data_IF_515445776807
#
_entry.id   IF_515445776807
#
_cell.length_a   1.000
_cell.length_b   1.000
_cell.length_c   1.000
_cell.angle_alpha   90.00
_cell.angle_beta   90.00
_cell.angle_gamma   90.00
#
_symmetry.space_group_name_H-M   'P 1'
#
loop_
_entity.id
_entity.type
_entity.pdbx_description
1 polymer ?
#
# COMPACT_ATOMS: atom_id res chain seq x y z
N UNK A 1 -3.69 -0.30 -30.66
CA UNK A 1 -2.58 -1.07 -30.06
C UNK A 1 -2.45 -0.45 -28.64
N UNK A 2 -3.04 -1.77 -27.92
CA UNK A 2 -2.48 -1.26 -26.42
C UNK A 2 -1.25 -1.04 -25.69
N UNK A 3 -1.15 -0.10 -24.44
CA UNK A 3 0.33 0.16 -24.15
C UNK A 3 0.50 -0.45 -22.50
N UNK A 4 1.51 -0.24 -22.49
CA UNK A 4 2.22 -0.99 -20.90
C UNK A 4 3.47 -0.02 -20.60
N UNK A 5 3.34 0.71 -19.48
CA UNK A 5 4.84 0.70 -18.78
C UNK A 5 5.81 -0.03 -18.13
N UNK A 6 6.62 -0.16 -18.95
CA UNK A 6 7.78 -1.59 -18.76
C UNK A 6 9.24 -1.56 -17.79
N UNK A 7 9.50 -1.36 -16.25
CA UNK A 7 10.82 -1.23 -15.98
C UNK A 7 11.94 -1.96 -17.45
N UNK A 8 12.78 -1.50 -17.73
CA UNK A 8 13.60 -1.81 -17.92
C UNK A 8 15.00 -1.98 -17.67
N UNK A 9 16.08 -0.89 -16.66
CA UNK A 9 16.79 -0.86 -15.93
C UNK A 9 17.07 -0.18 -14.67
N UNK A 10 17.33 0.15 -13.71
CA UNK A 10 17.58 1.25 -12.56
C UNK A 10 17.80 2.83 -13.71
N UNK A 11 16.14 3.14 -12.86
CA UNK A 11 16.28 5.08 -13.22
C UNK A 11 15.48 4.51 -14.84
N UNK A 12 15.10 3.57 -15.23
CA UNK A 12 15.29 3.48 -16.69
C UNK A 12 13.51 2.43 -16.89
N UNK A 13 12.19 3.52 -17.54
CA UNK A 13 10.83 3.00 -17.70
C UNK A 13 11.20 3.42 -19.10
N UNK A 14 10.45 3.09 -19.92
CA UNK A 14 10.01 2.67 -21.39
C UNK A 14 8.20 2.39 -21.28
N UNK A 15 7.84 3.39 -22.15
CA UNK A 15 6.35 2.80 -22.90
C UNK A 15 6.31 2.48 -23.89
N UNK A 16 5.80 0.99 -24.36
CA UNK A 16 5.72 0.19 -25.19
C UNK A 16 4.41 -0.41 -25.85
N UNK A 17 3.94 -1.33 -26.67
CA UNK A 17 3.12 -1.68 -26.72
C UNK A 17 2.91 -3.32 -26.29
N UNK A 18 2.01 -3.27 -25.44
CA UNK A 18 1.31 -4.37 -24.54
C UNK A 18 1.25 -5.39 -25.28
N UNK A 19 1.50 -6.84 -24.91
CA UNK A 19 1.22 -8.03 -25.63
C UNK A 19 0.83 -8.83 -24.69
N UNK A 20 -0.94 -8.40 -25.33
CA UNK A 20 -2.20 -9.32 -24.95
C UNK A 20 -3.04 -10.15 -25.49
N UNK A 21 -2.65 -11.63 -25.52
CA UNK A 21 -3.87 -12.76 -25.87
C UNK A 21 -4.62 -13.11 -25.51
N UNK A 22 -5.59 -13.34 -26.27
CA UNK A 22 -7.21 -14.11 -25.51
C UNK A 22 -6.97 -14.72 -23.89
N UNK A 23 -7.55 -14.24 -22.94
CA UNK A 23 -7.34 -15.09 -21.58
C UNK A 23 -7.29 -16.62 -21.87
N UNK A 24 -6.37 -17.85 -20.97
CA UNK A 24 -7.02 -18.84 -20.68
C UNK A 24 -7.67 -19.86 -19.81
N UNK A 25 -7.53 -20.66 -19.81
CA UNK A 25 -8.19 -21.27 -18.79
C UNK A 25 -8.21 -20.96 -16.97
N UNK A 26 -9.25 -20.74 -16.75
CA UNK A 26 -8.91 -19.70 -15.23
C UNK A 26 -8.84 -18.33 -15.23
N UNK A 27 -8.36 -17.65 -16.47
CA UNK A 27 -7.97 -16.46 -16.83
C UNK A 27 -9.09 -15.58 -16.84
N UNK A 28 -8.63 -14.17 -16.82
CA UNK A 28 -9.62 -13.09 -16.92
C UNK A 28 -8.64 -11.91 -17.66
N UNK A 29 -9.12 -11.40 -18.68
CA UNK A 29 -8.34 -9.99 -19.16
C UNK A 29 -9.61 -8.94 -18.43
N UNK A 30 -8.80 -7.85 -18.38
CA UNK A 30 -8.57 -6.91 -17.75
C UNK A 30 -8.48 -5.61 -18.55
N UNK A 31 -9.51 -4.78 -18.14
CA UNK A 31 -8.83 -2.83 -18.56
C UNK A 31 -8.53 -2.38 -17.08
N UNK A 32 -7.32 -2.22 -16.91
CA UNK A 32 -7.05 -1.59 -15.98
C UNK A 32 -7.09 0.49 -16.03
N UNK A 33 -7.93 0.65 -15.12
CA UNK A 33 -8.64 2.11 -15.11
C UNK A 33 -7.43 3.40 -14.66
N UNK A 34 -7.35 2.65 -12.94
CA UNK A 34 -6.59 3.51 -12.54
C UNK A 34 -5.13 2.68 -12.05
N UNK A 35 -4.38 2.77 -11.74
CA UNK A 35 -3.04 2.19 -11.12
C UNK A 35 -2.30 3.16 -9.84
N UNK A 36 -2.21 3.20 -8.67
CA UNK A 36 -1.41 3.72 -7.77
C UNK A 36 0.05 3.45 -7.75
N UNK A 37 0.93 4.32 -8.38
CA UNK A 37 2.64 4.30 -7.80
C UNK A 37 2.39 3.89 -6.30
N UNK A 38 3.79 2.52 -5.96
CA UNK A 38 3.58 2.38 -4.68
C UNK A 38 5.09 3.01 -3.92
N UNK A 39 5.60 2.92 -3.24
CA UNK A 39 6.74 2.97 -2.31
C UNK A 39 7.95 1.71 -3.23
N UNK A 40 6.72 0.72 -3.25
CA UNK A 40 7.72 -0.67 -3.93
C UNK A 40 8.53 -0.33 -5.20
N UNK A 41 7.60 0.44 -5.90
CA UNK A 41 7.45 0.49 -7.13
C UNK A 41 8.94 1.47 -7.50
N UNK A 42 8.87 2.45 -6.61
CA UNK A 42 10.37 3.05 -6.30
C UNK A 42 11.40 2.69 -6.16
N UNK A 43 11.27 1.70 -5.10
CA UNK A 43 12.58 0.83 -5.41
C UNK A 43 13.08 -0.50 -6.17
N UNK A 44 11.85 -1.01 -7.15
CA UNK A 44 12.15 -1.49 -8.34
C UNK A 44 12.41 -0.54 -8.92
N UNK A 45 12.03 1.03 -9.66
CA UNK A 45 12.83 2.02 -10.01
C UNK A 45 14.64 2.62 -9.73
N UNK A 46 14.64 2.41 -8.61
CA UNK A 46 15.79 2.69 -7.93
C UNK A 46 16.93 1.63 -8.41
N UNK A 47 16.59 0.27 -8.76
CA UNK A 47 17.13 -0.74 -8.62
C UNK A 47 17.57 -1.49 -7.78
N UNK A 48 16.83 -1.17 -6.65
CA UNK A 48 16.59 -1.89 -5.51
C UNK A 48 16.57 -3.56 -5.20
N UNK A 49 15.69 -4.15 -6.57
CA UNK A 49 15.17 -5.32 -6.47
C UNK A 49 15.41 -5.72 -7.89
N UNK A 50 16.42 -5.47 -8.26
CA UNK A 50 17.06 -6.30 -9.50
C UNK A 50 17.38 -7.48 -9.76
N UNK A 51 17.91 -8.23 -8.02
CA UNK A 51 17.89 -9.54 -8.05
C UNK A 51 16.93 -10.13 -8.15
N UNK A 52 15.45 -9.42 -8.21
CA UNK A 52 14.22 -10.16 -8.27
C UNK A 52 13.07 -9.94 -9.42
N UNK A 53 13.31 -8.99 -9.78
CA UNK A 53 12.60 -8.53 -10.86
C UNK A 53 13.36 -8.47 -12.26
N UNK A 54 12.69 -9.81 -12.79
CA UNK A 54 12.96 -9.98 -13.97
C UNK A 54 12.66 -9.28 -15.36
N UNK A 55 13.54 -8.60 -15.88
CA UNK A 55 13.68 -7.07 -17.09
C UNK A 55 13.07 -7.50 -18.17
N UNK A 56 12.21 -6.80 -19.29
CA UNK A 56 11.89 -6.23 -18.99
C UNK A 56 10.11 -6.29 -18.49
N UNK A 57 10.23 -5.52 -17.06
CA UNK A 57 8.84 -5.78 -15.91
C UNK A 57 7.78 -4.76 -16.27
N UNK A 58 6.48 -5.37 -16.62
CA UNK A 58 4.89 -4.28 -16.28
C UNK A 58 4.92 -3.91 -14.81
N UNK A 59 5.14 -3.19 -13.95
CA UNK A 59 5.19 -2.92 -12.63
C UNK A 59 3.05 -2.26 -12.24
N UNK A 60 3.04 -2.28 -11.22
CA UNK A 60 2.03 -1.88 -10.45
C UNK A 60 0.85 -3.17 -10.43
N UNK A 61 0.63 -2.73 -8.91
CA UNK A 61 0.17 -3.78 -7.97
C UNK A 61 -1.62 -2.98 -7.17
N UNK A 62 -0.98 -1.70 -7.26
CA UNK A 62 -2.97 -1.06 -6.55
C UNK A 62 -3.79 -0.11 -7.91
N UNK A 63 -4.61 -1.18 -7.94
CA UNK A 63 -4.78 -1.18 -9.44
C UNK A 63 -6.91 -1.48 -9.23
N UNK A 64 -7.38 -0.60 -10.16
CA UNK A 64 -8.63 -0.64 -10.24
C UNK A 64 -8.98 -0.94 -11.76
N UNK A 65 -10.08 -1.52 -12.16
CA UNK A 65 -10.57 -1.72 -13.80
C UNK A 65 -11.90 -2.29 -13.65
N UNK A 66 -11.45 -2.72 -14.98
CA UNK A 66 -12.94 -3.40 -15.34
C UNK A 66 -12.64 -5.09 -16.20
N UNK A 67 -13.59 -5.98 -16.05
CA UNK A 67 -13.31 -6.88 -16.64
C UNK A 67 -13.98 -6.84 -18.20
N UNK A 68 -12.77 -7.22 -19.38
CA UNK A 68 -12.97 -6.92 -20.63
C UNK A 68 -13.45 -8.51 -21.44
N UNK A 69 -12.72 -9.38 -20.77
CA UNK A 69 -13.15 -10.95 -21.42
C UNK A 69 -13.10 -12.17 -20.09
N UNK A 70 -13.76 -13.09 -20.54
CA UNK A 70 -13.06 -14.24 -19.44
C UNK A 70 -12.86 -15.61 -20.10
N UNK A 71 -12.10 -16.15 -19.39
CA UNK A 71 -11.25 -17.36 -20.84
C UNK A 71 -12.33 -18.53 -19.82
N UNK A 72 -11.76 -19.48 -20.74
CA UNK A 72 -12.64 -20.91 -20.27
C UNK A 72 -12.60 -20.86 -18.63
N UNK A 73 -13.48 -22.23 -18.33
CA UNK A 73 -13.77 -22.35 -16.89
C UNK A 73 -13.88 -21.00 -15.72
N UNK A 74 -13.77 -20.00 -16.45
CA UNK A 74 -14.36 -18.74 -15.39
C UNK A 74 -15.89 -18.60 -14.84
N UNK A 75 -16.30 -18.79 -13.73
CA UNK A 75 -17.72 -18.48 -13.27
C UNK A 75 -17.97 -17.17 -12.30
N UNK A 76 -18.35 -16.86 -12.37
CA UNK A 76 -18.95 -15.29 -11.61
C UNK A 76 -18.78 -13.86 -11.94
N UNK A 77 -17.98 -13.90 -12.97
CA UNK A 77 -17.17 -13.01 -13.39
C UNK A 77 -18.05 -12.33 -15.17
N UNK A 78 -18.19 -11.65 -15.74
CA UNK A 78 -18.74 -11.19 -17.23
C UNK A 78 -17.87 -9.69 -17.27
N UNK A 79 -18.12 -9.53 -18.51
CA UNK A 79 -17.60 -8.33 -19.11
C UNK A 79 -18.53 -7.03 -18.60
N UNK A 80 -17.85 -6.01 -17.91
CA UNK A 80 -18.17 -4.91 -17.36
C UNK A 80 -18.40 -4.85 -15.98
N UNK A 81 -17.99 -6.20 -15.36
CA UNK A 81 -17.65 -6.06 -14.06
C UNK A 81 -16.50 -5.23 -13.40
N UNK A 82 -16.89 -4.25 -11.96
CA UNK A 82 -15.82 -3.47 -11.55
C UNK A 82 -14.87 -4.49 -10.52
N UNK A 83 -13.33 -3.88 -10.96
CA UNK A 83 -12.64 -5.57 -10.39
C UNK A 83 -11.30 -4.36 -9.61
N UNK A 84 -10.83 -5.10 -8.72
CA UNK A 84 -9.76 -4.55 -7.85
C UNK A 84 -8.97 -6.32 -7.79
N UNK A 85 -7.57 -5.93 -8.11
CA UNK A 85 -7.03 -7.26 -7.98
C UNK A 85 -6.05 -7.64 -6.81
N UNK A 86 -6.24 -8.77 -5.99
CA UNK A 86 -5.48 -8.88 -4.71
C UNK A 86 -4.11 -9.78 -5.57
N UNK A 87 -2.99 -9.47 -5.49
CA UNK A 87 -1.98 -9.13 -6.40
C UNK A 87 -0.93 -10.41 -5.80
N UNK A 88 -1.86 -11.56 -5.42
CA UNK A 88 -0.98 -12.26 -4.21
C UNK A 88 -1.17 -13.79 -5.02
N UNK A 89 0.09 -14.81 -5.66
CA UNK A 89 -0.78 -16.21 -5.68
C UNK A 89 0.45 -17.06 -5.06
N UNK A 90 0.31 -17.65 -4.54
CA UNK A 90 0.75 -18.56 -3.29
C UNK A 90 0.60 -20.28 -4.12
N UNK A 91 1.87 -21.20 -3.32
CA UNK A 91 1.67 -22.19 -3.64
C UNK A 91 1.24 -23.25 -2.67
N UNK A 92 0.15 -23.12 -1.99
CA UNK A 92 -0.61 -23.84 -0.91
C UNK A 92 -0.15 -24.61 -0.34
N UNK A 93 1.19 -25.35 -0.42
CA UNK A 93 2.04 -26.19 -0.01
C UNK A 93 3.19 -26.13 0.86
N UNK A 94 3.49 -25.03 1.29
CA UNK A 94 4.91 -24.39 2.00
C UNK A 94 3.84 -24.10 3.33
N UNK A 95 5.15 -24.28 4.71
CA UNK A 95 4.48 -24.10 5.71
C UNK A 95 3.75 -23.14 6.20
N UNK A 96 3.73 -21.94 5.40
CA UNK A 96 2.98 -20.90 5.73
C UNK A 96 1.53 -20.93 5.41
N UNK A 97 1.43 -21.71 4.12
CA UNK A 97 0.56 -21.53 3.30
C UNK A 97 -0.54 -22.61 4.40
N UNK A 98 0.59 -23.95 4.60
CA UNK A 98 -0.39 -24.81 5.72
C UNK A 98 -1.22 -23.93 6.73
N UNK A 99 -0.48 -23.28 7.16
CA UNK A 99 -0.78 -22.66 8.65
C UNK A 99 -2.12 -21.07 8.38
N UNK A 100 -2.20 -21.51 6.71
CA UNK A 100 -3.21 -20.19 6.48
C UNK A 100 -2.41 -19.16 6.46
N UNK A 101 -1.49 -18.84 6.69
CA UNK A 101 -0.70 -17.35 6.01
C UNK A 101 -0.06 -17.43 4.88
N UNK A 102 -1.40 -17.23 3.61
CA UNK A 102 -0.53 -17.42 2.61
C UNK A 102 -0.28 -16.33 1.91
N UNK A 103 -0.14 -15.37 2.28
CA UNK A 103 0.34 -13.48 2.03
C UNK A 103 1.39 -14.08 2.01
N UNK A 104 2.38 -14.34 3.26
CA UNK A 104 3.80 -14.69 3.09
C UNK A 104 4.48 -16.30 3.31
N UNK A 105 3.53 -16.74 1.94
CA UNK A 105 4.18 -17.83 0.80
C UNK A 105 5.40 -17.72 0.79
N UNK A 106 6.31 -19.36 1.12
CA UNK A 106 7.98 -19.03 1.00
C UNK A 106 8.17 -18.77 -1.09
N UNK A 107 7.04 -19.31 -1.71
CA UNK A 107 7.23 -18.91 -2.68
C UNK A 107 5.87 -18.27 -3.51
N UNK A 108 6.23 -16.85 -2.94
CA UNK A 108 4.45 -15.99 -3.38
C UNK A 108 5.49 -15.57 -4.57
N UNK A 109 4.66 -15.53 -5.57
CA UNK A 109 4.16 -14.78 -6.70
C UNK A 109 3.45 -13.63 -6.60
N UNK A 110 4.43 -12.20 -6.72
CA UNK A 110 3.56 -11.03 -6.22
C UNK A 110 3.57 -10.30 -7.42
N UNK A 111 2.13 -10.14 -8.35
CA UNK A 111 1.81 -9.80 -9.67
C UNK A 111 2.53 -8.18 -9.58
N UNK A 112 2.90 -7.91 -10.34
CA UNK A 112 3.15 -6.19 -10.48
C UNK A 112 4.80 -6.16 -9.94
N UNK A 113 5.67 -7.24 -9.38
CA UNK A 113 6.87 -7.42 -9.06
C UNK A 113 7.35 -8.93 -9.85
N UNK A 114 6.99 -9.78 -9.43
CA UNK A 114 7.53 -10.92 -9.96
C UNK A 114 7.27 -11.56 -10.80
N UNK A 115 5.36 -11.36 -11.47
CA UNK A 115 5.27 -11.42 -12.45
C UNK A 115 4.54 -10.15 -13.37
N UNK A 116 3.98 -9.49 -14.24
CA UNK A 116 3.72 -8.42 -15.13
C UNK A 116 2.14 -7.85 -14.22
N UNK A 117 2.50 -6.57 -14.06
CA UNK A 117 1.72 -6.10 -13.42
C UNK A 117 0.67 -5.15 -14.20
N UNK A 118 -0.24 -4.34 -13.63
CA UNK A 118 -1.26 -3.20 -13.99
C UNK A 118 -1.20 -2.20 -14.69
N UNK A 119 -0.01 -1.48 -14.97
CA UNK A 119 0.26 -0.37 -15.69
C UNK A 119 0.41 -0.35 -17.00
N UNK A 120 -0.85 -1.12 -17.53
CA UNK A 120 -0.78 -1.85 -19.29
C UNK A 120 -2.42 -1.38 -19.18
N UNK A 121 -2.89 -1.16 -20.89
CA UNK A 121 -4.30 -0.83 -21.01
C UNK A 121 -5.19 -1.96 -20.99
N UNK A 122 -4.47 -3.90 -21.50
CA UNK A 122 -4.94 -5.07 -21.10
C UNK A 122 -3.84 -5.43 -20.22
N UNK A 123 -4.65 -6.38 -19.74
CA UNK A 123 -3.80 -7.32 -18.26
C UNK A 123 -4.45 -8.40 -18.42
N UNK A 124 -4.30 -9.56 -18.70
CA UNK A 124 -4.70 -11.00 -18.31
C UNK A 124 -3.90 -11.24 -17.11
N UNK A 125 -5.09 -12.01 -15.83
CA UNK A 125 -4.90 -12.71 -14.59
C UNK A 125 -5.47 -14.06 -13.92
N UNK A 126 -4.93 -14.16 -13.28
CA UNK A 126 -6.11 -15.61 -12.77
C UNK A 126 -7.51 -15.06 -12.31
N UNK A 127 -8.26 -15.40 -12.65
CA UNK A 127 -9.86 -15.11 -11.71
C UNK A 127 -9.93 -14.99 -10.44
N UNK A 128 -9.06 -16.11 -10.15
CA UNK A 128 -8.86 -16.14 -8.39
C UNK A 128 -8.34 -15.03 -7.71
N UNK A 129 -7.65 -13.92 -8.34
CA UNK A 129 -7.34 -12.91 -7.93
C UNK A 129 -7.83 -11.97 -7.87
N UNK A 130 -9.20 -11.98 -8.30
CA UNK A 130 -10.03 -10.64 -8.53
C UNK A 130 -11.29 -10.27 -7.58
N UNK A 131 -11.16 -8.96 -6.94
CA UNK A 131 -11.55 -8.80 -5.68
C UNK A 131 -13.26 -7.92 -7.08
N UNK A 132 -14.15 -8.23 -6.26
CA UNK A 132 -16.08 -7.29 -7.06
C UNK A 132 -15.79 -6.01 -5.92
N UNK A 133 -15.66 -4.91 -6.99
CA UNK A 133 -16.13 -3.98 -6.05
C UNK A 133 -17.47 -3.88 -6.25
N UNK A 134 -18.20 -2.78 -5.47
CA UNK A 134 -19.68 -1.97 -5.37
C UNK A 134 -19.59 -0.70 -6.61
N UNK A 135 -20.74 -1.08 -7.34
CA UNK A 135 -21.16 0.31 -8.16
C UNK A 135 -20.89 1.47 -7.65
N UNK A 136 -20.80 1.66 -6.51
CA UNK A 136 -20.72 3.27 -5.46
C UNK A 136 -19.67 3.66 -5.43
N UNK A 137 -18.18 2.76 -5.80
CA UNK A 137 -16.72 3.47 -5.41
C UNK A 137 -16.38 3.75 -7.03
N UNK A 138 -16.21 4.91 -7.06
CA UNK A 138 -15.46 5.32 -8.34
C UNK A 138 -14.13 4.69 -8.30
N UNK A 139 -13.71 4.22 -9.87
CA UNK A 139 -12.57 3.79 -10.18
C UNK A 139 -10.69 4.40 -9.56
N UNK A 140 -10.96 5.60 -9.99
CA UNK A 140 -9.83 6.43 -9.30
C UNK A 140 -9.62 6.38 -7.93
N UNK A 141 -10.77 5.98 -6.83
CA UNK A 141 -10.43 5.74 -5.34
C UNK A 141 -10.61 4.30 -5.14
N UNK A 142 -11.03 3.67 -6.27
CA UNK A 142 -10.64 2.36 -6.11
C UNK A 142 -9.21 1.47 -5.82
N UNK A 143 -8.48 2.15 -6.40
CA UNK A 143 -7.13 1.85 -6.65
C UNK A 143 -6.39 2.07 -5.30
N UNK A 144 -7.10 2.82 -4.23
CA UNK A 144 -6.26 2.46 -3.21
C UNK A 144 -7.18 1.65 -2.00
N UNK A 145 -8.15 0.95 -2.61
CA UNK A 145 -8.18 -0.45 -1.83
C UNK A 145 -7.22 -1.71 -1.65
N UNK A 146 -5.82 -1.67 -2.50
CA UNK A 146 -4.92 -2.38 -1.75
C UNK A 146 -4.15 -1.71 -1.04
N UNK A 147 -3.35 -0.47 -0.90
CA UNK A 147 -2.78 0.24 0.21
C UNK A 147 -3.99 0.28 1.59
N UNK A 148 -5.08 0.14 1.28
CA UNK A 148 -5.99 0.26 2.75
C UNK A 148 -6.08 -0.80 3.20
N UNK A 149 -5.73 -2.21 2.08
CA UNK A 149 -5.77 -3.64 2.64
C UNK A 149 -4.30 -3.58 3.70
N UNK A 150 -3.23 -3.19 3.00
CA UNK A 150 -2.25 -3.08 3.86
C UNK A 150 -1.83 -2.91 5.04
N UNK A 151 -2.92 -1.30 5.38
CA UNK A 151 -3.51 -1.04 6.74
C UNK A 151 -4.22 -1.39 7.33
N UNK A 152 -5.55 -2.47 6.68
CA UNK A 152 -6.36 -3.17 7.45
C UNK A 152 -5.35 -4.38 8.82
N UNK A 153 -4.56 -4.61 7.66
CA UNK A 153 -3.50 -6.14 8.05
C UNK A 153 -2.61 -5.57 9.20
N UNK A 154 -2.21 -4.19 8.79
CA UNK A 154 -1.20 -3.74 9.73
C UNK A 154 -1.79 -3.59 11.13
N UNK A 155 -3.24 -3.09 11.52
CA UNK A 155 -3.62 -2.85 11.95
C UNK A 155 -4.30 -3.76 13.34
N UNK A 156 -4.49 -4.77 12.48
CA UNK A 156 -4.98 -6.47 12.89
C UNK A 156 -4.22 -7.23 13.46
N UNK A 157 -2.86 -6.71 13.39
CA UNK A 157 -1.66 -7.49 13.41
C UNK A 157 -1.10 -7.04 14.59
N UNK A 158 -1.26 -5.78 15.15
CA UNK A 158 -0.83 -5.08 16.09
C UNK A 158 -1.51 -5.26 16.84
N UNK A 159 -3.05 -5.17 16.28
CA UNK A 159 -4.47 -6.06 17.58
C UNK A 159 -4.45 -4.34 18.19
N UNK A 160 -4.69 -3.58 17.68
CA UNK A 160 -5.29 -2.31 18.13
C UNK A 160 -6.59 -2.27 18.39
N UNK A 161 -7.21 -1.80 19.57
CA UNK A 161 -7.93 -1.64 20.46
C UNK A 161 -8.70 -0.63 20.47
N UNK A 162 -10.45 -0.79 20.54
CA UNK A 162 -10.89 0.64 21.21
C UNK A 162 -10.46 1.99 22.73
N UNK A 163 -10.12 2.69 22.11
CA UNK A 163 -9.48 3.49 23.04
C UNK A 163 -8.53 3.75 23.54
N UNK A 164 -7.15 2.53 22.28
CA UNK A 164 -5.96 2.16 23.08
C UNK A 164 -5.63 4.03 22.09
N UNK A 165 -3.95 4.44 22.70
CA UNK A 165 -3.52 5.12 22.19
C UNK A 165 -2.44 4.99 21.30
N UNK A 166 -2.28 5.53 20.05
CA UNK A 166 -1.15 5.05 18.81
C UNK A 166 -0.65 5.95 18.60
N UNK A 167 0.43 5.73 17.95
CA UNK A 167 1.86 6.22 17.53
C UNK A 167 1.94 5.90 15.83
N UNK A 168 1.63 6.80 14.90
CA UNK A 168 2.08 6.06 13.68
C UNK A 168 2.78 7.23 13.26
N UNK A 169 4.79 6.38 12.76
CA UNK A 169 6.28 6.89 12.93
C UNK A 169 5.96 7.32 10.79
N UNK A 170 5.75 8.40 10.59
CA UNK A 170 5.83 8.19 9.12
C UNK A 170 4.30 8.34 8.67
N UNK A 171 4.02 9.56 8.29
CA UNK A 171 2.78 9.94 7.52
C UNK A 171 3.13 10.00 5.78
N UNK A 172 3.30 9.33 5.81
CA UNK A 172 3.44 8.98 4.46
C UNK A 172 1.83 7.97 3.97
N UNK A 173 1.55 7.87 2.68
CA UNK A 173 0.48 7.06 2.14
C UNK A 173 -0.28 5.90 2.93
N UNK A 174 0.69 4.91 3.26
CA UNK A 174 0.30 4.13 3.84
C UNK A 174 0.55 4.23 5.30
N UNK A 175 1.24 5.07 6.22
CA UNK A 175 0.83 5.68 7.16
C UNK A 175 -0.49 6.73 7.92
N UNK A 176 -0.98 6.96 6.44
CA UNK A 176 -1.81 8.13 6.72
C UNK A 176 -2.97 7.04 6.96
N UNK A 177 -2.97 6.03 5.85
CA UNK A 177 -4.15 4.92 5.61
C UNK A 177 -3.84 3.85 6.97
N UNK A 178 -2.95 3.52 7.91
CA UNK A 178 -2.97 2.74 8.84
C UNK A 178 -3.29 4.04 10.34
N UNK A 179 -3.09 5.02 10.23
CA UNK A 179 -4.22 6.50 11.72
C UNK A 179 -5.54 6.26 11.01
N UNK A 180 -5.61 6.26 9.64
CA UNK A 180 -7.23 6.32 9.56
C UNK A 180 -7.70 4.85 10.06
N UNK A 181 -7.52 3.87 9.86
CA UNK A 181 -8.01 2.43 9.68
C UNK A 181 -7.88 2.41 11.62
N UNK A 182 -6.68 2.67 12.20
CA UNK A 182 -6.88 2.18 13.80
C UNK A 182 -7.95 3.28 14.69
N UNK A 183 -7.96 4.69 13.68
CA UNK A 183 -9.07 5.22 14.79
C UNK A 183 -10.28 4.91 14.12
N UNK A 184 -10.93 4.39 12.96
CA UNK A 184 -11.76 3.33 12.53
C UNK A 184 -12.12 2.09 13.85
N UNK A 185 -11.00 1.60 14.07
CA UNK A 185 -11.14 1.19 15.12
C UNK A 185 -11.46 1.39 17.03
N UNK A 186 -11.49 2.71 16.75
CA UNK A 186 -12.13 3.43 17.82
C UNK A 186 -10.90 4.09 19.10
N UNK A 187 -9.24 4.33 18.31
CA UNK A 187 -8.08 4.46 18.66
C UNK A 187 -8.09 6.11 18.65
N UNK A 188 -6.91 6.38 19.56
CA UNK A 188 -6.77 7.75 20.26
C UNK A 188 -5.49 7.57 18.89
N UNK A 189 -5.39 8.63 17.96
CA UNK A 189 -4.18 8.21 17.02
C UNK A 189 -3.58 9.62 16.80
N UNK A 190 -1.79 9.48 16.99
CA UNK A 190 -1.14 10.55 16.65
C UNK A 190 0.27 10.22 15.60
N UNK A 191 0.12 10.98 14.35
CA UNK A 191 1.24 10.91 13.44
C UNK A 191 2.40 11.21 13.86
N UNK A 192 3.49 11.19 13.29
CA UNK A 192 4.87 11.80 13.27
C UNK A 192 5.48 11.76 12.44
N UNK A 193 5.17 12.70 11.90
CA UNK A 193 5.72 13.51 10.07
C UNK A 193 6.22 14.83 9.84
N UNK A 194 7.89 14.33 9.16
CA UNK A 194 8.88 16.34 8.94
C UNK A 194 7.90 17.02 8.05
N UNK A 195 7.61 16.03 7.03
CA UNK A 195 6.68 17.15 5.90
C UNK A 195 5.73 17.66 6.69
N UNK A 196 5.66 19.27 5.64
CA UNK A 196 4.69 20.40 6.60
C UNK A 196 3.26 19.99 5.81
N UNK A 197 3.68 19.14 4.87
CA UNK A 197 2.65 19.37 3.32
C UNK A 197 1.62 18.30 3.79
N UNK A 198 2.41 16.74 4.34
CA UNK A 198 1.55 15.86 4.70
C UNK A 198 1.04 15.96 6.31
N UNK A 199 2.14 16.86 7.03
CA UNK A 199 1.22 16.78 8.45
C UNK A 199 -0.49 17.69 8.20
N UNK A 200 -0.03 18.86 7.35
CA UNK A 200 -1.61 19.76 6.75
C UNK A 200 -2.32 18.40 6.25
N UNK A 201 -2.26 17.78 5.19
CA UNK A 201 -3.07 16.70 4.97
C UNK A 201 -3.65 15.91 6.25
N UNK A 202 -2.94 15.29 7.09
CA UNK A 202 -3.54 14.78 8.11
C UNK A 202 -4.00 15.04 8.99
N UNK A 203 -3.98 16.83 9.60
CA UNK A 203 -4.72 17.70 10.14
C UNK A 203 -6.29 17.75 9.46
N UNK A 204 -5.95 17.85 8.01
CA UNK A 204 -7.61 18.05 7.36
C UNK A 204 -8.15 16.95 7.31
N UNK A 205 -7.87 15.45 7.77
CA UNK A 205 -8.15 14.57 7.45
C UNK A 205 -8.49 14.01 9.06
N UNK A 206 -8.34 15.02 10.06
CA UNK A 206 -8.89 15.07 11.10
C UNK A 206 -8.14 14.07 12.61
N UNK A 207 -6.46 13.73 11.75
CA UNK A 207 -5.39 13.71 12.74
C UNK A 207 -4.73 14.17 13.55
N UNK A 208 -3.88 14.15 14.26
CA UNK A 208 -3.33 15.17 14.89
C UNK A 208 -1.80 15.10 14.64
N UNK A 209 -0.75 15.48 13.79
CA UNK A 209 0.40 15.33 13.62
C UNK A 209 1.67 15.97 14.38
N UNK A 210 2.41 15.46 14.57
CA UNK A 210 3.36 16.47 15.15
C UNK A 210 4.75 16.53 14.04
N UNK A 211 5.54 17.01 14.05
CA UNK A 211 7.19 17.33 13.69
C UNK A 211 8.39 17.34 14.65
N UNK A 212 8.59 15.64 14.05
CA UNK A 212 10.06 15.04 14.93
C UNK A 212 11.37 16.25 14.62
N UNK A 213 11.16 17.06 14.06
CA UNK A 213 12.89 17.95 13.98
C UNK A 213 12.17 19.44 14.87
N UNK A 214 11.15 19.49 15.44
CA UNK A 214 10.58 21.08 16.06
C UNK A 214 10.14 20.34 17.17
N UNK A 215 9.91 19.45 17.73
CA UNK A 215 9.34 18.73 18.89
C UNK A 215 9.92 17.41 19.49
N UNK A 216 9.94 17.00 20.58
CA UNK A 216 10.36 16.48 21.19
C UNK A 216 9.40 15.76 21.38
N UNK A 217 9.19 14.65 20.68
CA UNK A 217 7.81 13.14 20.19
C UNK A 217 8.01 12.70 21.59
N UNK A 218 8.76 11.80 22.05
CA UNK A 218 8.19 11.15 23.45
C UNK A 218 7.68 12.08 24.79
N UNK A 219 8.53 13.29 24.70
CA UNK A 219 7.62 14.29 25.90
C UNK A 219 6.17 14.75 25.45
N UNK A 220 5.64 14.94 23.94
CA UNK A 220 4.41 14.95 24.00
C UNK A 220 3.72 13.96 23.92
N UNK A 221 4.00 12.75 23.73
CA UNK A 221 3.52 11.54 24.03
C UNK A 221 2.95 11.27 25.39
N UNK A 222 4.31 11.55 26.67
CA UNK A 222 4.05 11.43 27.56
C UNK A 222 3.01 12.25 28.24
N UNK A 223 2.68 14.00 28.01
CA UNK A 223 2.06 14.47 28.08
C UNK A 223 0.60 13.95 27.49
N UNK A 224 0.37 13.67 26.41
CA UNK A 224 -1.06 13.16 26.03
C UNK A 224 -1.52 11.96 26.93
N UNK A 225 -0.36 11.02 27.29
CA UNK A 225 -0.77 10.01 27.86
C UNK A 225 -0.94 9.98 29.23
N UNK A 226 -0.56 11.15 29.67
CA UNK A 226 -0.48 11.41 31.46
C UNK A 226 0.14 10.44 31.52
N UNK A 227 1.34 10.42 30.74
CA UNK A 227 3.26 9.46 31.72
C UNK A 227 2.70 7.97 31.15
N UNK A 228 1.57 7.69 30.93
CA UNK A 228 1.69 5.89 30.23
C UNK A 228 2.57 5.45 29.42
N UNK A 229 2.81 6.59 28.37
CA UNK A 229 3.49 6.26 27.09
C UNK A 229 2.14 5.36 26.06
N UNK A 230 2.28 5.18 24.54
CA UNK A 230 1.47 4.67 23.70
C UNK A 230 1.38 3.41 23.90
N UNK A 231 0.39 2.69 23.63
CA UNK A 231 0.02 1.85 23.77
C UNK A 231 0.71 0.51 22.38
N UNK A 232 0.61 1.51 21.32
CA UNK A 232 0.78 0.71 19.98
C UNK A 232 1.62 1.83 19.33
N UNK A 233 2.68 0.98 18.91
CA UNK A 233 3.54 2.25 18.14
C UNK A 233 3.70 1.86 16.35
N UNK A 234 3.35 2.29 15.40
CA UNK A 234 3.94 1.65 14.19
C UNK A 234 4.97 2.52 13.50
N UNK A 235 6.03 1.81 13.10
CA UNK A 235 7.10 2.54 12.60
C UNK A 235 6.48 2.29 10.67
N UNK A 236 6.55 3.23 9.98
CA UNK A 236 5.59 2.94 8.59
C UNK A 236 7.51 4.01 7.62
N UNK A 237 7.94 4.53 8.46
CA UNK A 237 8.84 5.86 7.92
C UNK A 237 9.72 5.15 6.95
N UNK A 238 10.86 3.80 7.09
CA UNK A 238 11.82 3.57 7.19
C UNK A 238 13.15 4.11 7.09
N UNK A 239 12.75 5.57 8.18
CA UNK A 239 13.83 6.33 8.37
C UNK A 239 15.10 5.66 9.70
N UNK A 240 16.31 6.12 9.64
CA UNK A 240 17.17 5.81 10.76
C UNK A 240 16.39 5.68 12.10
N UNK A 241 16.07 7.18 12.14
CA UNK A 241 15.53 7.15 13.59
C UNK A 241 14.12 6.31 13.92
N UNK A 242 13.76 6.19 12.91
CA UNK A 242 11.77 5.92 13.23
C UNK A 242 11.25 5.05 13.93
N UNK A 243 12.70 3.58 13.82
CA UNK A 243 12.62 2.55 15.04
C UNK A 243 13.28 2.86 16.37
N UNK A 244 13.67 3.92 16.29
CA UNK A 244 13.96 4.90 17.74
C UNK A 244 12.72 5.15 18.75
N UNK A 245 12.24 6.22 17.75
CA UNK A 245 10.85 7.04 18.25
C UNK A 245 9.79 6.16 18.29
N UNK A 246 9.85 5.22 17.43
CA UNK A 246 8.95 4.20 17.64
C UNK A 246 8.95 3.59 19.26
N UNK A 247 10.38 2.79 19.41
CA UNK A 247 10.32 2.20 20.76
C UNK A 247 9.81 3.22 22.10
N UNK A 248 10.35 4.33 21.93
CA UNK A 248 10.71 5.26 23.10
C UNK A 248 9.33 5.66 23.17
N UNK A 249 8.33 6.24 22.44
CA UNK A 249 6.99 6.57 23.02
C UNK A 249 5.92 5.45 23.50
N UNK A 250 6.57 4.30 23.28
CA UNK A 250 5.60 2.75 24.21
C UNK A 250 5.81 3.23 25.02
N UNK A 251 4.65 3.08 26.09
CA UNK A 251 3.85 2.72 27.44
C UNK A 251 4.81 0.50 27.82
N UNK A 252 4.26 0.70 28.90
CA UNK A 252 4.88 -0.78 29.81
C UNK A 252 3.49 -1.67 28.87
N UNK A 253 3.99 -3.19 28.25
CA UNK A 253 3.67 -3.65 27.49
C UNK A 253 2.89 -3.42 26.51
N UNK A 254 3.41 -1.95 25.56
CA UNK A 254 3.17 -1.39 24.30
C UNK A 254 3.85 -2.18 23.11
N UNK A 255 3.26 -2.35 22.14
CA UNK A 255 3.29 -3.18 21.12
C UNK A 255 3.94 -1.78 20.04
N UNK A 256 5.21 -2.39 19.09
CA UNK A 256 6.11 -2.30 18.36
C UNK A 256 5.75 -2.33 16.92
N UNK A 257 4.78 -2.53 15.72
CA UNK A 257 4.63 -2.60 14.57
C UNK A 257 5.47 -2.34 13.58
N UNK A 258 6.03 -3.04 13.15
CA UNK A 258 7.37 -2.84 11.98
C UNK A 258 6.46 -2.89 10.53
N UNK A 259 6.80 -2.00 9.96
CA UNK A 259 5.87 -1.99 8.32
C UNK A 259 6.72 -1.81 7.65
N UNK A 260 7.32 -0.63 7.68
CA UNK A 260 8.43 -0.19 6.61
C UNK A 260 9.61 -0.78 6.50
N UNK A 261 9.53 -1.09 4.74
CA UNK A 261 11.00 -1.98 4.94
C UNK A 261 12.10 -1.03 4.78
N UNK A 262 13.44 -1.95 5.89
CA UNK A 262 14.97 -0.97 6.03
C UNK A 262 15.56 -2.60 5.25
N UNK A 263 15.98 -1.18 4.86
CA UNK A 263 17.27 -1.47 3.49
C UNK A 263 18.73 -2.10 4.18
N UNK A 264 18.72 -2.19 5.50
CA UNK A 264 20.01 -2.17 6.69
C UNK A 264 19.42 -2.73 7.71
N UNK A 265 20.46 -3.35 8.55
CA UNK A 265 19.49 -3.53 9.40
C UNK A 265 19.42 -2.35 10.89
N UNK A 266 18.80 -2.51 11.62
CA UNK A 266 18.28 -1.13 13.00
C UNK A 266 18.67 -1.77 13.96
N UNK A 267 19.56 -0.49 15.07
CA UNK A 267 19.59 -0.94 16.34
C UNK A 267 18.24 -0.57 17.14
N UNK A 268 18.01 -1.93 17.95
CA UNK A 268 16.81 -1.68 18.75
C UNK A 268 17.70 -2.01 20.06
N UNK A 269 17.04 -0.99 20.98
CA UNK A 269 16.94 -1.01 22.72
C UNK A 269 16.77 -2.14 23.23
N UNK A 270 17.21 -3.37 23.55
CA UNK A 270 16.56 -4.56 23.72
C UNK A 270 16.72 -3.98 25.59
N UNK A 271 17.30 -2.92 26.07
CA UNK A 271 16.54 -2.97 27.77
C UNK A 271 15.59 -2.44 27.71
N UNK A 272 15.33 -1.75 26.84
CA UNK A 272 13.77 -0.81 26.56
C UNK A 272 12.68 -2.12 26.81
N UNK A 273 13.09 -3.23 25.52
CA UNK A 273 12.05 -3.95 25.92
C UNK A 273 12.30 -4.91 26.99
N UNK A 274 13.41 -5.45 27.86
CA UNK A 274 12.60 -6.28 28.80
C UNK A 274 12.44 -5.29 29.77
N UNK A 275 12.97 -4.31 29.96
CA UNK A 275 11.93 -3.33 31.30
C UNK A 275 11.20 -2.92 31.11
N UNK A 276 10.34 -2.70 30.18
CA UNK A 276 8.68 -2.53 29.70
C UNK A 276 8.15 -3.34 29.08
N UNK A 277 8.50 -4.83 28.73
CA UNK A 277 7.95 -6.04 28.50
C UNK A 277 7.31 -5.71 27.03
N UNK A 278 8.02 -5.15 25.89
CA UNK A 278 7.92 -4.74 25.20
C UNK A 278 7.37 -5.62 24.16
N UNK A 279 6.06 -5.72 22.96
CA UNK A 279 6.14 -7.08 21.83
C UNK A 279 6.86 -5.83 20.83
N UNK A 280 7.74 -6.81 19.89
CA UNK A 280 8.14 -6.60 18.29
C UNK A 280 7.04 -7.18 17.54
N UNK A 281 6.18 -6.79 16.57
CA UNK A 281 5.44 -7.36 15.85
C UNK A 281 5.89 -7.07 14.10
N UNK A 282 6.03 -7.77 13.13
CA UNK A 282 6.42 -7.82 11.55
C UNK A 282 4.68 -7.90 11.06
N UNK A 283 4.16 -6.71 10.22
CA UNK A 283 3.26 -7.01 9.44
C UNK A 283 3.91 -6.76 8.11
N UNK A 284 3.50 -7.73 7.19
CA UNK A 284 3.13 -7.04 5.35
C UNK A 284 2.10 -7.37 4.67
N UNK A 285 1.89 -6.68 3.80
CA UNK A 285 0.81 -7.86 2.95
C UNK A 285 -0.22 -7.79 3.26
N UNK A 286 -1.38 -8.61 3.19
CA UNK A 286 -2.74 -8.85 3.46
C UNK A 286 -3.07 -10.55 3.19
N UNK A 287 -4.96 -10.53 3.78
CA UNK A 287 -5.38 -11.99 3.52
C UNK A 287 -6.43 -11.25 2.88
N UNK A 288 -7.40 -12.32 2.11
CA UNK A 288 -8.57 -12.18 1.57
C UNK A 288 -9.24 -10.92 2.49
N UNK A 289 -9.66 -11.28 3.75
CA UNK A 289 -10.41 -10.92 4.83
C UNK A 289 -10.20 -9.22 4.91
N UNK A 290 -8.77 -9.14 4.82
CA UNK A 290 -8.21 -7.80 5.31
C UNK A 290 -8.54 -6.73 3.61
N UNK A 291 -8.66 -7.63 2.71
CA UNK A 291 -8.63 -6.64 1.17
C UNK A 291 -10.44 -6.55 0.89
N UNK A 292 -10.99 -7.49 1.91
CA UNK A 292 -12.84 -7.54 1.81
C UNK A 292 -13.19 -6.01 2.20
N UNK A 293 -12.24 -6.32 3.56
CA UNK A 293 -12.44 -5.18 5.15
C UNK A 293 -11.89 -3.63 3.78
N UNK A 294 -11.33 -3.53 3.48
CA UNK A 294 -10.57 -2.63 2.55
C UNK A 294 -11.61 -1.81 1.55
N UNK A 295 -12.45 -2.54 1.29
CA UNK A 295 -13.32 -2.60 0.08
C UNK A 295 -14.20 -1.39 0.38
N UNK A 296 -14.58 -2.03 1.53
CA UNK A 296 -15.92 -1.87 2.47
C UNK A 296 -15.71 -0.37 2.86
N UNK A 297 -14.10 -0.09 3.35
CA UNK A 297 -14.15 1.29 3.94
C UNK A 297 -13.64 2.49 3.26
N UNK A 298 -13.05 1.91 2.01
CA UNK A 298 -12.84 2.78 0.98
C UNK A 298 -14.62 3.22 0.57
N UNK A 299 -15.78 2.21 0.55
CA UNK A 299 -16.65 2.43 -0.28
C UNK A 299 -17.84 3.32 0.84
N UNK A 300 -17.90 3.02 2.15
CA UNK A 300 -18.22 3.82 2.47
C UNK A 300 -17.77 5.02 3.09
N UNK A 301 -16.54 5.67 2.63
CA UNK A 301 -15.69 6.86 3.20
C UNK A 301 -14.92 6.80 3.99
N UNK A 302 -15.26 5.66 5.06
CA UNK A 302 -14.17 5.95 6.36
C UNK A 302 -12.63 6.47 5.75
N UNK A 303 -12.04 5.78 4.48
CA UNK A 303 -11.38 6.50 3.86
C UNK A 303 -11.15 7.35 2.49
N UNK A 304 -11.37 8.38 3.56
CA UNK A 304 -11.39 9.02 1.85
C UNK A 304 -10.24 9.37 0.61
N UNK A 305 -10.43 8.38 0.25
CA UNK A 305 -9.45 8.27 -0.80
C UNK A 305 -9.03 9.05 -1.92
N UNK A 306 -10.13 9.88 -2.41
CA UNK A 306 -9.57 11.07 -3.04
C UNK A 306 -9.08 12.28 -2.51
N UNK A 307 -9.18 12.62 -1.18
CA UNK A 307 -8.19 13.38 -0.59
C UNK A 307 -6.35 13.13 -0.78
N UNK A 308 -6.42 11.56 -0.14
CA UNK A 308 -5.33 11.00 -0.55
C UNK A 308 -4.72 11.20 -2.11
N UNK A 309 -5.72 11.41 -3.14
CA UNK A 309 -4.70 11.37 -4.85
C UNK A 309 -4.24 12.56 -4.33
N UNK A 310 -3.30 12.71 -5.22
CA UNK A 310 -2.38 13.99 -5.30
C UNK A 310 -2.69 14.41 -6.59
N UNK A 311 -2.23 13.35 -7.62
CA UNK A 311 -2.41 13.52 -8.79
C UNK A 311 -2.53 12.43 -9.91
N UNK A 312 -3.00 12.61 -11.00
CA UNK A 312 -3.38 11.58 -11.95
C UNK A 312 -3.17 11.80 -13.19
N UNK A 313 -1.91 11.10 -13.57
CA UNK A 313 -1.59 11.12 -14.60
C UNK A 313 -1.93 10.08 -15.80
N UNK A 314 -1.80 10.54 -17.20
CA UNK A 314 -1.98 9.36 -18.47
C UNK A 314 -0.74 8.40 -18.49
N UNK A 315 -0.91 7.05 -18.53
CA UNK A 315 -0.22 6.11 -18.97
C UNK A 315 1.41 6.44 -19.72
N UNK A 316 1.68 7.05 -20.66
CA UNK A 316 2.07 7.89 -21.43
C UNK A 316 3.36 8.66 -20.57
N UNK A 317 2.76 9.29 -19.28
CA UNK A 317 3.54 10.13 -18.55
C UNK A 317 3.90 9.31 -17.28
N UNK A 318 3.46 8.21 -16.98
CA UNK A 318 4.05 7.56 -15.86
C UNK A 318 5.44 7.60 -15.51
N UNK A 319 6.57 7.20 -16.71
CA UNK A 319 8.02 7.60 -15.94
C UNK A 319 7.85 8.91 -16.05
N UNK A 320 7.75 9.97 -16.09
CA UNK A 320 8.00 11.23 -15.23
C UNK A 320 7.42 11.14 -13.99
N UNK A 321 6.34 10.62 -13.72
CA UNK A 321 5.53 10.52 -12.90
C UNK A 321 6.30 9.89 -11.48
N UNK A 322 7.25 8.82 -12.21
CA UNK A 322 8.39 8.50 -11.24
C UNK A 322 9.61 9.43 -10.83
N UNK A 323 10.27 10.10 -11.93
CA UNK A 323 10.83 10.62 -11.37
C UNK A 323 10.48 11.68 -10.40
N UNK A 324 9.04 12.41 -10.45
CA UNK A 324 8.84 14.10 -9.69
C UNK A 324 8.92 12.81 -8.44
N UNK A 325 7.87 11.97 -8.09
CA UNK A 325 8.02 11.28 -6.62
C UNK A 325 9.51 11.18 -5.94
N UNK A 326 10.51 10.98 -6.59
CA UNK A 326 12.03 10.70 -5.81
C UNK A 326 11.83 12.30 -5.60
N UNK A 327 12.09 13.34 -6.12
CA UNK A 327 12.01 14.82 -5.79
C UNK A 327 11.17 15.05 -4.51
N UNK A 328 10.52 14.13 -3.77
CA UNK A 328 10.06 14.20 -2.73
C UNK A 328 9.08 15.46 -2.53
N UNK A 329 8.58 16.04 -3.78
CA UNK A 329 7.19 16.64 -3.24
C UNK A 329 5.51 16.74 -2.58
N UNK A 330 5.10 18.16 -2.51
CA UNK A 330 4.23 17.60 -1.91
C UNK A 330 2.81 16.51 -2.42
N UNK A 331 3.50 15.10 -2.42
CA UNK A 331 2.66 14.27 -3.11
C UNK A 331 2.70 13.27 -1.84
N UNK A 332 1.32 12.37 -1.92
CA UNK A 332 0.66 12.04 -1.44
C UNK A 332 0.59 10.35 -2.13
N UNK A 333 -0.11 10.40 -2.73
CA UNK A 333 -0.45 9.39 -4.26
C UNK A 333 -0.59 9.78 -5.22
N UNK A 334 0.49 9.47 -6.13
CA UNK A 334 0.19 9.71 -8.39
C UNK A 334 -0.90 8.41 -8.25
N UNK A 335 -1.90 8.59 -9.08
CA UNK A 335 -2.37 7.45 -10.35
C UNK A 335 -1.96 7.67 -11.56
N UNK A 336 -1.94 5.79 -11.97
CA UNK A 336 -1.50 6.37 -13.53
C UNK A 336 -3.19 5.68 -13.97
N UNK A 337 -3.57 6.70 -15.02
CA UNK A 337 -4.44 6.73 -15.76
C UNK A 337 -3.95 5.60 -16.95
N UNK A 338 -5.09 4.90 -17.13
CA UNK A 338 -4.49 3.62 -17.77
C UNK A 338 -5.65 3.33 -19.07
N UNK A 339 -6.68 4.60 -19.07
CA UNK A 339 -7.65 4.30 -19.89
C UNK A 339 -7.60 4.96 -21.23
N UNK A 340 -8.16 4.52 -22.42
CA UNK A 340 -7.56 4.27 -24.11
C UNK A 340 -8.40 6.18 -23.81
N UNK A 341 -8.95 6.64 -23.42
CA UNK A 341 -9.33 8.28 -23.32
C UNK A 341 -8.58 9.07 -23.14
N UNK A 342 -6.89 8.47 -22.20
CA UNK A 342 -6.03 9.22 -22.19
C UNK A 342 -5.32 10.02 -23.32
N UNK A 343 -5.84 9.39 -24.36
CA UNK A 343 -5.09 9.08 -25.64
C UNK A 343 -5.86 10.45 -26.67
N UNK A 344 -6.50 11.53 -26.48
CA UNK A 344 -7.00 12.37 -26.98
C UNK A 344 -7.01 13.78 -25.80
N UNK A 345 -6.23 14.05 -25.07
CA UNK A 345 -5.64 15.16 -24.09
C UNK A 345 -4.10 15.52 -24.67
N UNK A 346 -3.61 14.69 -25.19
CA UNK A 346 -2.16 15.10 -25.56
C UNK A 346 -1.61 15.54 -26.99
N UNK A 347 -2.86 16.62 -27.61
CA UNK A 347 -2.77 17.02 -28.83
C UNK A 347 -2.96 18.64 -28.28
#
# INVERSE_FOLDING_TARGET
MTLAVRYISARTLDTAPALTGPPGHGEVELAPAYVGICGTDLHIFHGDMDARVATPAVLGHEMSGRVVRVGPGVEGWRPGDAVTVMPLRWDGTCPACRSGHRHICRHLDFIGIDSPGAMQQRWTVPASTLIRLPDSIPLDRAALVEPTAVAVHDVGRAGVRDGEQVVVVGGGPVGILIALVARAAGADVRVVEPSAHRRLLAEELGLTAWNPVEADVPELVRQWTTDAGADVAFEVSGAAGGVETAVEVLGVRGRLCLVAIHPRPREVDLHRFFWRELTLIGARLYDLGDFEKAVALVADGTIPAARLISKVVPLTRAPAAFEALEGGGDVMKILVDCTDEARGAAE
#
